data_IF_055553025298
#
_entry.id   IF_055553025298
#
_cell.length_a   1.000
_cell.length_b   1.000
_cell.length_c   1.000
_cell.angle_alpha   90.00
_cell.angle_beta   90.00
_cell.angle_gamma   90.00
#
_symmetry.space_group_name_H-M   'P 1'
#
loop_
_entity.id
_entity.type
_entity.pdbx_description
1 polymer ?
#
# COMPACT_ATOMS: atom_id res chain seq x y z
N UNK A 1 -6.10 -17.08 5.55
CA UNK A 1 -4.70 -16.41 5.06
C UNK A 1 -3.85 -17.29 4.95
N UNK A 2 -3.63 -17.91 4.07
CA UNK A 2 -2.46 -18.81 3.48
C UNK A 2 -1.01 -18.15 3.13
N UNK A 3 0.10 -17.96 4.15
CA UNK A 3 1.45 -17.96 4.11
C UNK A 3 1.56 -19.16 2.67
N UNK A 4 2.32 -18.17 1.53
CA UNK A 4 2.51 -19.15 0.59
C UNK A 4 4.32 -20.19 1.09
N UNK A 5 4.59 -20.64 2.11
CA UNK A 5 5.45 -21.56 2.26
C UNK A 5 5.67 -22.20 1.71
N UNK A 6 6.64 -22.24 0.29
CA UNK A 6 6.80 -23.43 -0.68
C UNK A 6 8.31 -23.93 -0.50
N UNK A 7 8.50 -25.10 -0.92
CA UNK A 7 9.64 -26.05 -0.06
C UNK A 7 11.11 -26.06 -0.69
N UNK A 8 11.56 -26.00 0.50
CA UNK A 8 13.32 -26.74 -0.06
C UNK A 8 13.90 -26.07 -1.32
N UNK A 9 14.41 -25.49 -1.58
CA UNK A 9 15.65 -24.06 -2.68
C UNK A 9 16.05 -23.11 -1.70
N UNK A 10 15.07 -22.83 -0.16
CA UNK A 10 15.85 -21.56 0.45
C UNK A 10 17.47 -22.14 0.97
N UNK A 11 17.36 -23.25 1.28
CA UNK A 11 19.00 -24.23 2.15
C UNK A 11 20.12 -23.90 1.22
N UNK A 12 20.10 -24.15 -0.30
CA UNK A 12 21.28 -23.94 -1.16
C UNK A 12 21.63 -22.50 -1.81
N UNK A 13 21.01 -21.62 -1.15
CA UNK A 13 21.63 -20.18 -2.23
C UNK A 13 21.67 -19.66 -0.67
N UNK A 14 21.54 -19.62 0.62
CA UNK A 14 21.52 -19.11 1.96
C UNK A 14 22.92 -19.55 2.34
N UNK A 15 23.62 -20.43 1.79
CA UNK A 15 24.83 -21.29 2.53
C UNK A 15 25.97 -20.22 1.71
N UNK A 16 26.04 -19.47 1.03
CA UNK A 16 26.74 -18.93 0.05
C UNK A 16 26.95 -16.82 0.65
N UNK A 17 26.13 -16.72 1.62
CA UNK A 17 25.75 -15.80 2.28
C UNK A 17 25.96 -15.68 3.82
N UNK A 18 25.90 -16.65 4.89
CA UNK A 18 25.78 -16.42 5.96
C UNK A 18 27.07 -17.37 6.50
N UNK A 19 27.87 -17.43 6.61
CA UNK A 19 29.42 -18.26 6.90
C UNK A 19 30.94 -17.35 7.20
N UNK A 20 30.74 -16.20 7.69
CA UNK A 20 31.49 -16.07 8.94
C UNK A 20 31.18 -15.10 10.24
N UNK A 21 31.23 -15.49 11.13
CA UNK A 21 31.26 -14.19 12.27
C UNK A 21 32.38 -13.95 12.37
N UNK A 22 32.68 -12.14 12.63
CA UNK A 22 33.71 -11.18 12.66
C UNK A 22 34.07 -11.53 13.89
N UNK A 23 34.96 -12.52 14.16
CA UNK A 23 35.55 -12.29 15.81
C UNK A 23 37.26 -11.34 15.12
N UNK A 24 37.43 -10.41 15.57
CA UNK A 24 38.26 -9.19 15.57
C UNK A 24 39.74 -10.36 15.46
N UNK A 25 40.53 -10.25 14.22
CA UNK A 25 42.37 -10.49 14.20
C UNK A 25 42.71 -9.86 13.28
N UNK A 26 43.35 -8.82 13.35
CA UNK A 26 44.83 -7.99 12.70
C UNK A 26 45.70 -9.22 12.50
N UNK A 27 45.85 -9.47 10.93
CA UNK A 27 47.55 -9.70 10.56
C UNK A 27 46.92 -9.81 8.72
N UNK A 28 47.76 -9.00 8.22
CA UNK A 28 48.56 -8.78 6.76
C UNK A 28 48.53 -10.03 5.95
N UNK A 29 47.47 -9.96 4.52
CA UNK A 29 48.13 -10.78 3.75
C UNK A 29 47.56 -10.38 1.99
N UNK A 30 47.92 -10.22 1.24
CA UNK A 30 47.34 -10.42 -0.01
C UNK A 30 46.77 -11.46 -1.46
N UNK A 31 46.03 -10.48 -2.01
CA UNK A 31 45.75 -11.36 -3.11
C UNK A 31 44.15 -12.42 -3.06
N UNK A 32 43.21 -11.67 -4.09
CA UNK A 32 42.19 -12.87 -4.12
C UNK A 32 40.91 -12.07 -4.86
N UNK A 33 41.24 -11.52 -6.15
CA UNK A 33 39.88 -11.39 -6.92
C UNK A 33 38.59 -12.21 -7.12
N UNK A 34 37.48 -12.14 -7.32
CA UNK A 34 36.52 -12.69 -8.06
C UNK A 34 35.31 -12.81 -7.51
N UNK A 35 34.95 -11.40 -6.90
CA UNK A 35 33.13 -11.36 -6.67
C UNK A 35 33.15 -9.71 -7.59
N UNK A 36 32.14 -10.94 -8.80
CA UNK A 36 31.60 -9.48 -9.43
C UNK A 36 30.55 -8.84 -9.28
N UNK A 37 30.93 -7.17 -8.86
CA UNK A 37 30.15 -6.32 -8.31
C UNK A 37 29.20 -5.53 -9.05
N UNK A 38 27.71 -6.57 -9.30
CA UNK A 38 26.94 -6.24 -9.78
C UNK A 38 26.41 -4.70 -9.19
N UNK A 39 26.35 -4.39 -10.75
CA UNK A 39 26.12 -2.50 -10.34
C UNK A 39 24.99 -2.42 -9.22
N UNK A 40 24.92 -1.44 -8.42
CA UNK A 40 24.49 -1.20 -7.54
C UNK A 40 22.99 -0.85 -7.77
N UNK A 41 21.81 -1.34 -7.99
CA UNK A 41 20.13 -0.91 -8.05
C UNK A 41 20.38 0.29 -8.44
N UNK A 42 19.64 1.00 -9.18
CA UNK A 42 19.25 2.53 -9.39
C UNK A 42 17.70 3.11 -9.55
N UNK A 43 17.51 3.87 -9.09
CA UNK A 43 16.19 4.66 -9.31
C UNK A 43 16.09 5.42 -10.05
N UNK A 44 14.86 5.75 -11.49
CA UNK A 44 14.48 6.94 -11.81
C UNK A 44 13.42 7.33 -11.11
N UNK A 45 13.95 8.88 -10.92
CA UNK A 45 12.58 9.82 -10.51
C UNK A 45 11.98 10.75 -11.48
N UNK A 46 11.25 10.69 -11.80
CA UNK A 46 10.10 11.84 -12.30
C UNK A 46 9.71 12.87 -11.08
N UNK A 47 10.36 14.62 -11.79
CA UNK A 47 10.43 15.54 -10.60
C UNK A 47 9.52 16.79 -11.57
N UNK A 48 9.13 17.65 -11.24
CA UNK A 48 8.98 18.68 -11.69
C UNK A 48 9.89 19.50 -12.71
N UNK A 49 11.40 19.48 -12.42
CA UNK A 49 12.90 19.69 -13.03
C UNK A 49 12.91 18.89 -14.43
N UNK A 50 12.42 17.30 -14.44
CA UNK A 50 12.81 16.54 -14.83
C UNK A 50 12.80 15.02 -14.33
N UNK A 51 13.64 14.39 -15.20
CA UNK A 51 14.36 13.00 -14.72
C UNK A 51 15.65 12.82 -13.81
N UNK A 52 15.63 12.38 -12.42
CA UNK A 52 16.45 11.81 -11.66
C UNK A 52 16.52 10.71 -11.50
N UNK A 53 18.52 10.51 -11.59
CA UNK A 53 18.76 8.97 -11.70
C UNK A 53 19.69 8.87 -10.09
N UNK A 54 19.47 7.63 -9.65
CA UNK A 54 19.91 8.05 -8.11
C UNK A 54 19.96 6.13 -7.74
N UNK A 55 21.25 6.00 -7.34
CA UNK A 55 21.40 4.94 -6.70
C UNK A 55 20.32 4.59 -5.28
N UNK A 56 19.91 3.36 -5.11
CA UNK A 56 18.52 3.44 -4.29
C UNK A 56 19.01 3.42 -3.06
N UNK A 57 19.70 3.30 -2.76
CA UNK A 57 20.31 3.60 -0.89
C UNK A 57 20.51 4.94 -0.85
N UNK A 58 20.26 6.03 -1.58
CA UNK A 58 19.94 7.72 -1.60
C UNK A 58 18.21 7.86 -2.23
N UNK A 59 17.54 7.35 -1.75
CA UNK A 59 16.46 6.87 -2.27
C UNK A 59 15.23 7.01 -0.84
N UNK A 60 15.33 8.19 -0.38
CA UNK A 60 14.00 8.24 0.65
C UNK A 60 12.73 8.01 0.28
N UNK A 61 11.66 7.58 0.90
CA UNK A 61 10.07 7.70 0.86
C UNK A 61 10.12 9.14 0.68
N UNK A 62 10.15 10.24 1.10
CA UNK A 62 9.98 11.16 1.04
C UNK A 62 10.15 12.17 -0.34
N UNK A 63 11.56 11.70 -0.81
CA UNK A 63 11.87 11.75 -1.86
C UNK A 63 10.93 11.24 -3.10
N UNK A 64 10.28 9.79 -2.84
CA UNK A 64 9.48 9.50 -3.88
C UNK A 64 7.82 9.88 -3.49
N UNK A 65 7.45 10.66 -2.26
CA UNK A 65 6.36 11.07 -2.07
C UNK A 65 6.62 12.79 -2.78
N UNK A 66 7.57 13.24 -3.18
CA UNK A 66 7.50 14.26 -3.92
C UNK A 66 8.09 14.41 -5.38
N UNK A 67 7.63 13.00 -6.03
CA UNK A 67 7.70 12.83 -6.94
C UNK A 67 6.32 12.95 -8.10
N UNK A 68 6.11 12.56 -9.34
CA UNK A 68 4.91 12.53 -10.17
C UNK A 68 4.92 11.25 -10.41
N UNK A 69 4.11 10.63 -11.13
CA UNK A 69 4.02 9.12 -11.65
C UNK A 69 5.03 9.04 -12.58
N UNK A 70 5.83 7.92 -12.72
CA UNK A 70 6.94 7.98 -13.46
C UNK A 70 6.28 7.68 -15.22
N UNK A 71 4.75 6.84 -15.15
CA UNK A 71 4.13 6.69 -16.74
C UNK A 71 2.61 8.23 -16.34
N UNK A 72 2.49 8.60 -18.17
CA UNK A 72 1.66 9.20 -17.88
C UNK A 72 0.76 8.62 -18.39
N UNK A 73 -0.40 8.26 -17.59
CA UNK A 73 -1.82 7.48 -17.94
C UNK A 73 -2.34 8.27 -19.11
N UNK A 74 -2.77 7.32 -20.20
CA UNK A 74 -3.42 7.60 -21.36
C UNK A 74 -4.59 6.62 -21.49
N UNK A 75 -5.82 6.91 -21.38
CA UNK A 75 -7.12 6.38 -21.72
C UNK A 75 -7.36 6.56 -23.50
N UNK A 76 -7.33 5.37 -24.15
CA UNK A 76 -7.06 4.82 -25.79
C UNK A 76 -8.53 4.08 -25.56
N UNK A 77 -9.15 4.67 -26.60
CA UNK A 77 -10.46 3.89 -27.11
C UNK A 77 -10.16 2.30 -27.24
N UNK A 78 -10.57 1.30 -26.74
CA UNK A 78 -10.00 -0.43 -26.55
C UNK A 78 -9.60 -0.77 -25.98
N UNK A 79 -8.91 -0.33 -25.46
CA UNK A 79 -8.22 -0.77 -23.81
C UNK A 79 -8.68 -1.46 -22.88
N UNK A 80 -7.82 -2.93 -23.15
CA UNK A 80 -8.34 -3.45 -21.92
C UNK A 80 -8.39 -3.26 -20.46
N UNK A 81 -8.00 -2.19 -20.07
CA UNK A 81 -7.05 -1.54 -18.83
C UNK A 81 -8.30 -0.37 -18.65
N UNK A 82 -8.50 0.00 -17.13
CA UNK A 82 -9.56 0.84 -16.80
C UNK A 82 -8.66 2.11 -15.95
N UNK A 83 -7.89 3.02 -17.39
CA UNK A 83 -6.71 4.16 -16.42
C UNK A 83 -8.29 5.05 -15.87
N UNK A 84 -8.12 5.37 -14.60
CA UNK A 84 -8.49 6.49 -13.78
C UNK A 84 -8.03 7.21 -12.62
N UNK A 85 -8.30 8.36 -12.48
CA UNK A 85 -8.14 9.17 -11.36
C UNK A 85 -9.11 8.52 -10.01
N UNK A 86 -8.40 8.48 -8.69
CA UNK A 86 -9.11 8.02 -7.31
C UNK A 86 -8.87 9.52 -6.19
N UNK A 87 -9.41 10.15 -6.29
CA UNK A 87 -9.25 10.81 -5.05
C UNK A 87 -8.98 10.18 -4.00
N UNK A 88 -7.73 10.51 -2.99
CA UNK A 88 -7.21 9.80 -1.86
C UNK A 88 -7.84 11.08 -0.46
N UNK A 89 -8.15 10.10 0.47
CA UNK A 89 -8.81 11.19 1.63
C UNK A 89 -6.93 11.24 2.10
N UNK A 90 -6.18 10.53 2.30
CA UNK A 90 -4.90 10.34 2.47
C UNK A 90 -3.96 10.90 1.88
N UNK A 91 -4.04 11.17 0.74
CA UNK A 91 -3.31 12.04 0.24
C UNK A 91 -3.52 13.52 -0.18
N UNK A 92 -5.34 14.07 0.04
CA UNK A 92 -6.17 15.02 -0.53
C UNK A 92 -6.01 15.13 -1.87
N UNK A 93 -5.66 14.15 -2.85
CA UNK A 93 -5.46 14.14 -4.03
C UNK A 93 -5.88 13.39 -4.82
N UNK A 94 -5.63 13.34 -6.10
CA UNK A 94 -5.29 12.39 -6.81
C UNK A 94 -4.48 11.16 -7.07
N UNK A 95 -4.93 10.43 -7.06
CA UNK A 95 -3.98 9.16 -7.04
C UNK A 95 -4.57 8.53 -8.75
N UNK A 96 -3.25 8.03 -9.36
CA UNK A 96 -3.83 7.23 -10.79
C UNK A 96 -3.43 5.84 -10.61
N UNK A 97 -4.85 4.83 -11.46
CA UNK A 97 -4.63 3.74 -11.23
C UNK A 97 -5.02 3.32 -13.01
N UNK A 98 -4.23 1.88 -13.02
CA UNK A 98 -4.31 1.59 -14.60
C UNK A 98 -5.60 0.56 -14.58
N UNK A 99 -5.78 -0.70 -13.72
CA UNK A 99 -6.80 -1.75 -13.10
C UNK A 99 -7.68 -1.16 -12.25
N UNK A 100 -8.46 -2.35 -12.33
CA UNK A 100 -10.00 -2.27 -11.23
C UNK A 100 -9.18 -2.64 -9.72
N UNK A 101 -8.07 -3.68 -10.38
CA UNK A 101 -7.32 -4.27 -9.24
C UNK A 101 -6.49 -3.18 -8.02
N UNK A 102 -5.89 -2.40 -8.90
CA UNK A 102 -4.92 -1.39 -8.46
C UNK A 102 -5.96 -0.36 -7.34
N UNK A 103 -7.14 -0.30 -8.25
CA UNK A 103 -8.16 0.58 -7.65
C UNK A 103 -8.62 0.52 -6.17
N UNK A 104 -8.57 -0.98 -6.14
CA UNK A 104 -8.87 -2.27 -5.00
C UNK A 104 -7.88 -1.97 -3.88
N UNK A 105 -6.62 -1.70 -4.45
CA UNK A 105 -5.64 -1.85 -3.30
C UNK A 105 -5.49 -0.28 -3.15
N UNK A 106 -5.81 0.93 -3.60
CA UNK A 106 -5.77 1.79 -3.47
C UNK A 106 -6.85 2.04 -2.03
N UNK A 107 -8.23 1.55 -3.02
CA UNK A 107 -9.00 2.06 -1.68
C UNK A 107 -9.00 1.33 -0.06
N UNK A 108 -7.87 0.41 -0.47
CA UNK A 108 -7.85 -0.52 0.81
C UNK A 108 -6.70 0.66 2.05
N UNK A 109 -5.48 1.15 0.61
CA UNK A 109 -4.50 1.97 1.16
C UNK A 109 -5.01 3.50 2.13
N UNK A 110 -6.21 4.14 1.37
CA UNK A 110 -7.08 5.10 1.79
C UNK A 110 -7.56 4.85 2.68
N UNK A 111 -8.05 3.77 3.20
CA UNK A 111 -8.96 3.47 4.68
C UNK A 111 -8.23 2.93 5.61
N UNK A 112 -6.84 2.45 5.60
CA UNK A 112 -5.82 2.30 6.28
C UNK A 112 -5.41 3.17 7.21
N UNK A 113 -5.64 3.62 8.51
CA UNK A 113 -5.34 4.52 9.07
C UNK A 113 -3.56 4.83 9.47
N UNK A 114 -2.73 3.62 9.67
CA UNK A 114 -1.52 3.67 9.55
C UNK A 114 -0.58 4.10 7.97
N UNK A 115 -1.50 4.32 7.19
CA UNK A 115 -0.87 4.37 5.83
C UNK A 115 -0.89 6.32 5.82
N UNK A 116 -0.18 7.29 5.36
CA UNK A 116 0.06 8.78 5.44
C UNK A 116 0.66 9.10 4.07
N UNK A 117 0.76 8.01 3.09
CA UNK A 117 1.78 8.71 2.05
C UNK A 117 1.17 7.52 1.04
N UNK A 118 0.90 8.01 -0.62
CA UNK A 118 0.27 6.96 -1.21
C UNK A 118 0.71 7.71 -2.38
N UNK A 119 2.04 7.00 -3.32
CA UNK A 119 2.66 7.52 -4.92
C UNK A 119 1.97 6.73 -6.04
N UNK A 120 1.54 6.81 -6.57
CA UNK A 120 1.29 5.62 -7.63
C UNK A 120 2.20 5.38 -8.38
N UNK A 121 2.73 4.02 -9.18
CA UNK A 121 4.18 4.29 -10.05
C UNK A 121 5.14 4.99 -9.89
N UNK A 122 5.71 4.56 -8.81
CA UNK A 122 6.58 5.96 -8.10
C UNK A 122 7.74 6.22 -8.53
N UNK A 123 8.65 5.36 -9.12
CA UNK A 123 9.20 5.63 -10.42
C UNK A 123 10.01 4.45 -10.71
N UNK A 124 10.90 4.25 -11.58
CA UNK A 124 11.47 3.44 -12.49
C UNK A 124 12.73 2.24 -11.83
N UNK A 125 12.45 1.28 -11.33
CA UNK A 125 13.72 0.61 -11.06
C UNK A 125 14.33 -0.17 -12.01
N UNK A 126 15.74 -0.01 -12.03
CA UNK A 126 16.90 -0.37 -12.77
C UNK A 126 17.85 -1.74 -11.95
N UNK A 127 18.25 -2.77 -11.93
CA UNK A 127 19.04 -3.59 -11.48
C UNK A 127 19.50 -4.64 -12.72
N UNK A 128 20.87 -5.06 -12.30
CA UNK A 128 21.27 -6.43 -12.97
C UNK A 128 20.71 -7.35 -11.89
N UNK A 129 20.18 -8.83 -12.47
CA UNK A 129 19.97 -9.31 -12.11
C UNK A 129 20.08 -11.37 -13.21
N UNK A 130 21.33 -12.02 -12.37
CA UNK A 130 21.47 -12.84 -13.45
C UNK A 130 22.35 -12.59 -14.53
N UNK A 131 23.24 -11.54 -14.43
CA UNK A 131 23.80 -10.94 -15.45
C UNK A 131 23.12 -9.89 -16.30
N UNK A 132 21.36 -10.14 -16.59
CA UNK A 132 20.74 -9.13 -17.21
C UNK A 132 20.11 -7.87 -16.59
N UNK A 133 20.68 -6.72 -17.35
CA UNK A 133 19.84 -5.38 -17.45
C UNK A 133 18.13 -5.94 -17.10
N UNK A 134 17.68 -5.69 -15.65
CA UNK A 134 15.75 -5.81 -15.65
C UNK A 134 15.43 -4.22 -15.40
N UNK A 135 13.70 -4.12 -15.38
CA UNK A 135 13.50 -2.62 -15.26
C UNK A 135 11.83 -3.33 -14.59
N UNK A 136 11.64 -2.39 -13.62
CA UNK A 136 10.21 -2.79 -13.29
C UNK A 136 9.95 -1.11 -13.25
N UNK A 137 8.48 -0.87 -12.72
CA UNK A 137 7.51 0.26 -12.50
C UNK A 137 6.87 -0.88 -11.12
N UNK A 138 7.27 -0.02 -10.16
CA UNK A 138 6.09 -0.84 -9.20
C UNK A 138 5.12 0.04 -9.38
N UNK A 139 3.63 -0.47 -9.10
CA UNK A 139 2.09 -0.06 -8.82
C UNK A 139 2.05 1.17 -7.62
N UNK A 140 2.77 0.85 -6.39
CA UNK A 140 2.44 1.68 -6.04
C UNK A 140 3.69 1.98 -4.42
N UNK A 141 3.86 2.83 -4.14
CA UNK A 141 4.50 2.96 -3.01
C UNK A 141 3.50 3.48 -1.61
N UNK A 142 3.76 3.27 -0.48
CA UNK A 142 2.89 3.55 0.19
C UNK A 142 4.17 4.10 1.74
N UNK A 143 3.60 5.04 2.58
CA UNK A 143 4.88 5.36 3.75
C UNK A 143 3.28 4.99 4.93
N UNK A 144 3.94 4.56 6.41
CA UNK A 144 3.21 4.32 7.18
C UNK A 144 3.66 5.23 7.78
N UNK A 145 2.93 5.63 9.41
CA UNK A 145 3.11 6.52 10.40
C UNK A 145 4.25 6.26 11.27
N UNK A 146 4.66 5.12 10.83
CA UNK A 146 5.93 5.03 11.67
C UNK A 146 7.05 4.96 10.65
N UNK A 147 7.20 5.88 9.84
CA UNK A 147 8.01 5.93 8.64
C UNK A 147 8.68 5.05 8.04
N UNK A 148 8.25 3.35 8.03
CA UNK A 148 7.92 2.63 7.06
C UNK A 148 7.66 2.72 5.41
N UNK A 149 7.95 2.18 4.67
CA UNK A 149 7.94 1.90 3.70
C UNK A 149 7.34 0.90 3.04
N UNK A 150 6.35 0.54 2.19
CA UNK A 150 5.73 -0.54 1.52
C UNK A 150 6.35 -0.62 0.04
N UNK A 151 6.31 -1.03 -0.83
CA UNK A 151 6.13 -1.18 -2.38
C UNK A 151 5.26 -2.29 -2.62
N UNK A 152 4.45 -1.78 -3.70
CA UNK A 152 3.34 -2.42 -3.60
C UNK A 152 3.06 -2.90 -5.15
N UNK A 153 3.60 -4.45 -5.65
CA UNK A 153 2.68 -4.69 -7.18
C UNK A 153 1.66 -5.45 -7.14
N UNK A 154 0.76 -5.26 -7.34
CA UNK A 154 -0.16 -5.60 -7.67
C UNK A 154 -0.82 -6.60 -9.23
N UNK A 155 -1.03 -7.74 -8.75
CA UNK A 155 -1.52 -8.46 -9.80
C UNK A 155 -2.21 -9.71 -9.30
N UNK A 156 -3.20 -10.15 -10.13
CA UNK A 156 -4.34 -11.26 -9.73
C UNK A 156 -3.72 -12.89 -10.08
N UNK A 157 -4.31 -13.36 -8.78
CA UNK A 157 -4.01 -14.28 -8.34
C UNK A 157 -3.72 -15.52 -9.58
N UNK A 158 -4.80 -15.62 -10.72
CA UNK A 158 -4.23 -16.47 -12.10
C UNK A 158 -2.65 -15.69 -12.44
N UNK A 159 -2.39 -15.10 -12.42
CA UNK A 159 -0.92 -14.64 -13.21
C UNK A 159 0.05 -14.77 -11.86
N UNK A 160 0.00 -15.08 -10.63
CA UNK A 160 1.29 -15.35 -9.86
C UNK A 160 1.69 -16.81 -9.78
N UNK A 161 0.58 -17.82 -11.00
CA UNK A 161 1.00 -18.90 -11.07
C UNK A 161 1.99 -19.23 -12.66
N UNK A 162 2.01 -17.95 -13.12
CA UNK A 162 2.92 -18.25 -14.42
C UNK A 162 4.38 -17.87 -13.48
N UNK A 163 4.99 -18.78 -13.74
CA UNK A 163 6.78 -18.26 -13.42
C UNK A 163 7.37 -17.18 -13.98
N UNK A 164 7.29 -17.05 -15.07
CA UNK A 164 7.77 -15.75 -15.67
C UNK A 164 7.54 -14.74 -14.84
N UNK A 165 6.38 -14.18 -14.68
CA UNK A 165 6.04 -13.39 -13.56
C UNK A 165 5.99 -13.27 -12.30
N UNK A 166 6.39 -14.59 -11.70
CA UNK A 166 6.88 -14.57 -10.67
C UNK A 166 8.36 -14.14 -10.56
N UNK A 167 8.94 -14.84 -11.51
CA UNK A 167 10.68 -14.29 -11.30
C UNK A 167 10.67 -12.67 -10.97
N UNK A 168 9.40 -12.11 -12.70
CA UNK A 168 9.48 -10.68 -12.61
C UNK A 168 9.25 -9.89 -11.32
N UNK A 169 8.28 -10.32 -10.58
CA UNK A 169 8.25 -9.55 -9.19
C UNK A 169 8.82 -9.79 -8.21
N UNK A 170 10.14 -11.01 -7.86
CA UNK A 170 10.82 -11.12 -6.98
C UNK A 170 11.81 -10.41 -6.46
N UNK A 171 12.41 -10.28 -7.79
CA UNK A 171 13.69 -9.47 -8.01
C UNK A 171 13.45 -7.87 -7.68
N UNK A 172 12.50 -7.22 -7.89
CA UNK A 172 12.03 -5.75 -7.11
C UNK A 172 12.06 -6.16 -5.27
N UNK A 173 11.05 -7.23 -5.15
CA UNK A 173 11.19 -7.41 -3.88
C UNK A 173 12.83 -7.61 -3.36
N UNK A 174 13.72 -8.31 -3.97
CA UNK A 174 14.91 -8.20 -3.23
C UNK A 174 15.36 -6.82 -2.96
N UNK A 175 15.29 -6.34 -3.85
CA UNK A 175 15.99 -4.89 -4.04
C UNK A 175 15.36 -3.93 -2.80
N UNK A 176 13.97 -4.15 -2.66
CA UNK A 176 13.32 -3.56 -1.80
C UNK A 176 13.66 -3.93 -0.50
N UNK A 177 13.64 -4.81 -0.32
CA UNK A 177 13.74 -5.80 1.05
C UNK A 177 15.42 -4.85 1.70
N UNK A 178 16.50 -5.33 0.47
CA UNK A 178 17.71 -5.04 0.66
C UNK A 178 17.74 -3.31 1.20
N UNK A 179 17.22 -2.54 0.76
CA UNK A 179 16.54 -1.38 1.13
C UNK A 179 16.47 -1.00 2.25
N UNK A 180 15.58 -1.63 3.31
CA UNK A 180 14.52 -1.53 4.20
C UNK A 180 13.16 -1.34 3.76
N UNK A 181 12.96 -1.36 2.70
CA UNK A 181 11.25 -1.06 2.52
C UNK A 181 10.35 -3.06 2.75
N UNK A 182 9.37 -2.81 3.34
CA UNK A 182 8.82 -3.72 2.76
C UNK A 182 7.94 -3.96 1.48
N UNK A 183 8.22 -5.33 0.92
CA UNK A 183 7.70 -5.55 -0.31
C UNK A 183 6.47 -6.35 0.00
N UNK A 184 5.46 -6.23 -1.29
CA UNK A 184 3.96 -6.61 -1.25
C UNK A 184 3.69 -6.87 -2.67
N UNK A 185 3.34 -7.88 -2.99
CA UNK A 185 2.43 -8.70 -4.15
C UNK A 185 1.02 -8.42 -4.03
N UNK A 186 0.27 -7.57 -4.02
CA UNK A 186 -1.61 -7.83 -4.05
C UNK A 186 -2.37 -8.26 -4.48
N UNK A 187 -3.22 -9.07 -4.20
CA UNK A 187 -4.10 -9.83 -5.21
C UNK A 187 -5.33 -10.00 -5.49
N UNK A 188 -5.54 -9.00 -3.92
CA UNK A 188 -7.28 -9.09 -4.16
C UNK A 188 -7.33 -8.78 -2.68
N UNK A 189 -8.27 -8.34 -2.12
CA UNK A 189 -9.53 -9.35 -0.60
C UNK A 189 -11.01 -9.71 -0.83
N UNK A 190 -11.36 -9.98 -0.23
CA UNK A 190 -12.48 -10.67 -0.34
C UNK A 190 -13.28 -9.42 -0.36
N UNK A 191 -14.67 -9.86 -1.02
CA UNK A 191 -15.79 -8.97 -2.09
C UNK A 191 -16.18 -8.38 -1.23
N UNK A 192 -16.46 -8.72 0.17
CA UNK A 192 -17.79 -8.37 1.05
C UNK A 192 -16.89 -6.97 1.71
N UNK A 193 -15.67 -7.60 2.04
CA UNK A 193 -15.05 -6.19 2.41
C UNK A 193 -14.68 -5.42 1.34
N UNK A 194 -14.49 -5.65 0.28
CA UNK A 194 -13.94 -4.35 -0.84
C UNK A 194 -15.61 -3.95 -0.81
N UNK A 195 -16.77 -4.30 -0.69
CA UNK A 195 -18.14 -3.81 -1.42
C UNK A 195 -17.98 -2.34 0.40
N UNK A 196 -18.13 -3.29 1.20
CA UNK A 196 -18.20 -2.02 2.43
C UNK A 196 -17.15 -1.18 2.42
N UNK A 197 -15.94 -1.42 2.14
CA UNK A 197 -14.96 -0.12 1.86
C UNK A 197 -15.73 0.77 0.91
N UNK A 198 -15.91 0.07 -0.21
CA UNK A 198 -16.42 1.09 -1.43
C UNK A 198 -17.50 1.87 -1.10
N UNK A 199 -18.50 1.48 0.03
CA UNK A 199 -19.57 1.85 0.10
C UNK A 199 -19.21 3.03 1.87
N UNK A 200 -18.59 3.07 2.58
CA UNK A 200 -17.66 4.00 3.56
C UNK A 200 -16.96 5.24 2.90
N UNK A 201 -16.27 4.03 1.61
CA UNK A 201 -15.48 5.80 0.74
C UNK A 201 -16.47 7.08 0.17
N UNK A 202 -17.71 6.73 0.38
CA UNK A 202 -18.75 8.08 -0.04
C UNK A 202 -18.30 8.93 1.01
N UNK A 203 -18.00 8.47 2.22
CA UNK A 203 -18.14 9.59 4.15
C UNK A 203 -17.35 10.05 3.94
N UNK A 204 -15.84 9.66 3.32
CA UNK A 204 -14.49 10.12 3.81
C UNK A 204 -13.70 11.83 3.59
N UNK A 205 -14.79 12.49 3.09
CA UNK A 205 -14.39 13.65 2.63
C UNK A 205 -14.33 14.56 3.63
N UNK A 206 -13.57 15.47 3.51
CA UNK A 206 -12.95 16.32 4.89
C UNK A 206 -14.20 17.31 4.56
N UNK A 207 -14.58 17.60 5.88
CA UNK A 207 -15.89 18.40 5.60
C UNK A 207 -17.32 18.02 5.22
N UNK A 208 -17.69 16.73 4.99
CA UNK A 208 -18.45 16.74 4.25
C UNK A 208 -19.77 16.77 5.86
N UNK A 209 -19.33 16.32 6.38
CA UNK A 209 -20.63 17.08 8.03
C UNK A 209 -19.56 17.81 8.89
N UNK A 210 -20.41 18.63 9.58
CA UNK A 210 -19.62 19.63 10.89
C UNK A 210 -19.25 18.61 11.74
N UNK A 211 -18.33 18.90 12.48
CA UNK A 211 -17.03 18.51 13.32
C UNK A 211 -18.13 18.42 14.18
N UNK A 212 -18.70 19.32 14.65
CA UNK A 212 -19.70 18.76 16.02
C UNK A 212 -20.97 18.12 15.68
N UNK A 213 -20.98 17.46 14.82
CA UNK A 213 -21.83 16.52 14.50
C UNK A 213 -21.36 15.17 14.95
N UNK A 214 -19.88 15.29 14.46
CA UNK A 214 -18.98 13.98 14.22
C UNK A 214 -18.74 13.84 16.09
N UNK A 215 -18.85 14.76 16.51
CA UNK A 215 -18.10 14.79 18.18
C UNK A 215 -19.30 14.38 18.71
N UNK A 216 -20.62 14.97 18.66
CA UNK A 216 -21.88 14.45 19.48
C UNK A 216 -21.78 13.40 19.25
N UNK A 217 -22.04 12.55 17.90
CA UNK A 217 -22.01 11.07 17.58
C UNK A 217 -20.77 10.56 18.39
N UNK A 218 -19.44 10.94 18.42
CA UNK A 218 -18.75 10.12 19.50
C UNK A 218 -19.36 10.20 20.93
N UNK A 219 -19.86 11.49 21.64
CA UNK A 219 -20.34 11.36 22.49
C UNK A 219 -21.15 10.72 23.01
N UNK A 220 -22.31 10.29 22.07
CA UNK A 220 -23.28 9.14 22.26
C UNK A 220 -22.68 7.58 22.18
N UNK A 221 -21.66 7.72 21.53
CA UNK A 221 -21.35 5.91 21.73
C UNK A 221 -21.23 5.44 22.67
N UNK A 222 -21.56 3.75 23.12
CA UNK A 222 -21.25 3.17 23.79
C UNK A 222 -20.92 1.73 23.69
N UNK A 223 -20.17 1.27 24.77
CA UNK A 223 -19.88 0.01 24.64
C UNK A 223 -21.13 -1.05 24.16
N UNK A 224 -20.97 -1.67 23.28
CA UNK A 224 -21.73 -2.57 22.41
C UNK A 224 -23.17 -2.14 21.67
N UNK A 225 -22.69 -0.69 21.09
CA UNK A 225 -23.66 -0.31 20.31
C UNK A 225 -23.76 -0.81 19.13
N UNK A 226 -24.94 -1.29 18.00
CA UNK A 226 -25.18 -0.95 16.62
C UNK A 226 -24.68 0.35 16.11
N UNK A 227 -24.85 0.48 14.90
CA UNK A 227 -24.48 1.85 13.98
C UNK A 227 -26.38 2.06 13.83
N UNK A 228 -27.54 1.35 14.03
CA UNK A 228 -28.78 1.59 14.24
C UNK A 228 -28.91 2.02 15.57
N UNK A 229 -28.72 1.19 17.02
CA UNK A 229 -28.59 1.85 17.61
C UNK A 229 -28.01 3.39 18.27
N UNK A 230 -26.37 3.52 17.72
CA UNK A 230 -26.23 4.91 17.97
C UNK A 230 -26.96 5.87 17.40
N UNK A 231 -27.25 5.69 15.84
CA UNK A 231 -28.13 6.38 14.94
C UNK A 231 -29.54 6.21 16.14
N UNK A 232 -29.55 5.60 16.32
CA UNK A 232 -31.27 6.05 16.82
C UNK A 232 -31.27 6.53 18.27
N UNK A 233 -29.89 7.12 19.13
CA UNK A 233 -29.69 7.55 20.56
C UNK A 233 -29.29 9.04 19.65
N UNK A 234 -28.41 8.71 19.14
CA UNK A 234 -27.73 10.64 18.27
C UNK A 234 -28.72 11.11 17.59
N UNK A 235 -29.85 10.88 17.48
CA UNK A 235 -31.23 11.59 16.31
C UNK A 235 -32.01 12.63 16.91
N UNK A 236 -31.10 12.67 18.46
CA UNK A 236 -33.11 13.45 19.28
C UNK A 236 -32.07 15.41 19.01
N UNK A 237 -31.51 15.35 18.53
CA UNK A 237 -30.71 16.74 18.19
C UNK A 237 -30.33 17.07 16.69
N UNK A 238 -30.39 15.61 15.77
CA UNK A 238 -29.79 15.98 14.09
C UNK A 238 -30.76 14.92 13.21
N UNK A 239 -31.27 15.38 12.19
CA UNK A 239 -31.84 14.43 11.38
C UNK A 239 -31.01 12.82 10.90
N UNK A 240 -31.88 11.92 11.09
CA UNK A 240 -31.15 10.57 11.22
C UNK A 240 -30.52 10.31 9.94
N UNK A 241 -30.27 10.49 8.76
CA UNK A 241 -29.97 10.73 7.47
C UNK A 241 -27.91 11.34 8.04
N UNK A 242 -27.82 12.67 8.62
CA UNK A 242 -26.54 13.22 9.23
C UNK A 242 -25.58 12.48 9.96
N UNK A 243 -26.62 11.82 10.97
CA UNK A 243 -26.09 11.14 12.44
C UNK A 243 -25.31 9.48 12.06
N UNK A 244 -26.17 9.22 10.39
CA UNK A 244 -25.72 7.93 10.25
C UNK A 244 -24.69 8.34 9.26
N UNK A 245 -24.45 9.26 8.14
CA UNK A 245 -23.13 9.73 7.73
C UNK A 245 -22.22 10.13 8.59
N UNK A 246 -22.11 10.68 9.93
CA UNK A 246 -21.59 10.88 10.84
C UNK A 246 -20.90 9.38 11.22
N UNK A 247 -21.76 8.23 11.67
CA UNK A 247 -20.94 7.08 12.07
C UNK A 247 -19.99 6.76 10.95
N UNK A 248 -20.53 6.48 9.77
CA UNK A 248 -20.12 6.27 8.65
C UNK A 248 -18.73 6.63 8.20
N UNK A 249 -18.41 8.11 8.74
CA UNK A 249 -17.51 9.00 8.68
C UNK A 249 -16.45 8.65 9.50
N UNK A 250 -16.73 8.21 10.57
CA UNK A 250 -16.25 7.98 11.79
C UNK A 250 -15.49 6.43 11.54
N UNK A 251 -16.31 5.74 11.27
CA UNK A 251 -15.82 4.05 11.21
C UNK A 251 -14.55 4.38 9.74
N UNK A 252 -14.51 5.19 8.60
CA UNK A 252 -13.80 5.72 7.82
C UNK A 252 -12.56 6.25 8.61
N UNK A 253 -12.69 7.15 9.32
CA UNK A 253 -11.49 7.77 10.38
C UNK A 253 -10.62 6.64 10.42
N UNK A 254 -11.26 5.37 11.46
CA UNK A 254 -10.52 4.52 12.71
C UNK A 254 -10.91 4.97 13.53
N UNK A 255 -12.17 5.66 13.78
CA UNK A 255 -12.14 6.39 15.23
C UNK A 255 -13.60 5.64 15.87
N UNK A 256 -14.30 4.38 15.21
CA UNK A 256 -15.10 3.79 15.09
C UNK A 256 -14.56 2.62 14.76
N UNK A 257 -14.77 1.43 15.03
CA UNK A 257 -14.92 0.35 13.74
C UNK A 257 -15.67 -1.04 14.13
N UNK A 258 -15.85 -1.69 13.09
CA UNK A 258 -16.42 -2.87 12.78
C UNK A 258 -15.73 -3.93 11.91
N UNK A 259 -16.89 -4.72 11.99
CA UNK A 259 -16.49 -6.29 11.53
C UNK A 259 -16.98 -6.24 9.62
N UNK A 260 -15.55 -5.50 9.01
CA UNK A 260 -15.99 -5.37 7.88
C UNK A 260 -16.19 -6.45 6.79
N UNK A 261 -15.94 -7.56 7.44
CA UNK A 261 -16.12 -8.88 6.68
C UNK A 261 -17.02 -9.45 6.53
N UNK A 262 -17.77 -8.89 7.32
CA UNK A 262 -19.16 -9.09 7.37
C UNK A 262 -20.38 -7.86 6.70
N UNK A 263 -21.28 -8.11 6.09
CA UNK A 263 -22.19 -7.09 4.95
C UNK A 263 -22.31 -5.99 6.24
N UNK A 264 -22.21 -4.84 6.05
CA UNK A 264 -22.39 -3.61 6.73
C UNK A 264 -24.11 -3.06 7.12
N UNK A 265 -23.91 -3.21 7.81
CA UNK A 265 -26.36 -3.06 7.89
C UNK A 265 -26.04 -2.06 9.38
N UNK A 266 -27.42 -1.60 9.81
CA UNK A 266 -27.66 -0.84 10.75
C UNK A 266 -27.59 -2.11 12.23
N UNK A 267 -27.24 -3.27 11.86
CA UNK A 267 -27.16 -4.44 12.90
C UNK A 267 -25.49 -4.23 12.88
N UNK A 268 -24.81 -3.93 12.60
CA UNK A 268 -22.93 -3.84 12.57
C UNK A 268 -22.76 -3.45 14.05
N UNK A 269 -22.08 -4.17 14.98
CA UNK A 269 -21.31 -3.42 16.44
C UNK A 269 -20.63 -2.92 15.90
N UNK A 270 -20.51 -1.72 16.61
CA UNK A 270 -19.60 -0.85 16.73
C UNK A 270 -18.43 -1.38 18.06
N UNK A 271 -17.15 -0.76 18.10
CA UNK A 271 -16.12 -0.72 18.87
C UNK A 271 -15.27 0.47 18.33
N UNK A 272 -15.13 1.05 19.84
CA UNK A 272 -13.90 2.28 20.06
C UNK A 272 -12.32 2.03 19.38
N UNK A 273 -12.12 2.28 18.69
CA UNK A 273 -10.80 2.23 18.04
C UNK A 273 -9.79 2.74 19.06
N UNK A 274 -8.95 1.84 19.11
CA UNK A 274 -7.96 2.80 20.22
C UNK A 274 -6.60 2.95 19.32
#
# INVERSE_FOLDING_TARGET
MRRWDGPGVLAAYLSDIDGESVAQKRVSGSAGADGEDLPEPVVLLRTAEGEVERPIRNVTAALVMAAVPWRTVRSVRGQSHFPGWYWSATTGGHVVYESRLELARLLVADFDTEVVGIAAQPFLLRATVGGRARRHVPDFLLVHADGAARLVNVKPVSRLEDPVVAEALRWPGVVARSHGWAYEIWSGAEAVYLANLRFLAGYRRPGLLPGALTDAVVAAFRPGDTIGSLVGRATRESPAGQVKAAALTLLWQGRLSTDLHRRLSDDSALEAAL
#
